data_IF_666387021494
#
_entry.id   IF_666387021494
#
_cell.length_a   1.000
_cell.length_b   1.000
_cell.length_c   1.000
_cell.angle_alpha   90.00
_cell.angle_beta   90.00
_cell.angle_gamma   90.00
#
_symmetry.space_group_name_H-M   'P 1'
#
loop_
_entity.id
_entity.type
_entity.pdbx_description
1 polymer ?
#
# COMPACT_ATOMS: atom_id res chain seq x y z
N UNK A 1 -48.41 26.55 18.03
CA UNK A 1 -47.95 25.40 18.01
C UNK A 1 -46.15 25.28 17.16
N UNK A 2 -45.22 25.13 18.02
CA UNK A 2 -44.08 24.85 17.54
C UNK A 2 -43.60 23.71 17.11
N UNK A 3 -43.59 23.25 16.04
CA UNK A 3 -43.55 22.22 15.30
C UNK A 3 -41.78 22.20 15.05
N UNK A 4 -40.82 22.25 15.80
CA UNK A 4 -39.48 22.18 15.65
C UNK A 4 -39.03 20.91 15.30
N UNK A 5 -39.08 20.63 13.66
CA UNK A 5 -38.60 19.28 13.05
C UNK A 5 -37.04 19.23 13.39
N UNK A 6 -36.58 18.27 14.21
CA UNK A 6 -35.68 17.83 14.79
C UNK A 6 -35.50 16.75 13.87
N UNK A 7 -34.12 16.74 13.00
CA UNK A 7 -33.19 15.60 12.40
C UNK A 7 -32.49 15.83 11.50
N UNK A 8 -31.68 17.03 11.49
CA UNK A 8 -30.61 17.51 10.66
C UNK A 8 -29.67 17.26 11.01
N UNK A 9 -29.08 17.35 12.15
CA UNK A 9 -27.45 16.83 12.64
C UNK A 9 -27.24 15.24 12.81
N UNK A 10 -27.65 13.94 12.66
CA UNK A 10 -27.53 12.86 12.44
C UNK A 10 -26.68 12.67 11.60
N UNK A 11 -27.16 13.36 10.31
CA UNK A 11 -25.92 12.36 8.70
C UNK A 11 -25.04 13.41 8.43
N UNK A 12 -24.39 14.62 8.85
CA UNK A 12 -23.43 15.37 8.87
C UNK A 12 -22.25 14.19 9.65
N UNK A 13 -22.31 14.18 10.78
CA UNK A 13 -21.87 13.73 11.80
C UNK A 13 -21.16 12.07 11.17
N UNK A 14 -22.22 11.10 10.80
CA UNK A 14 -22.46 10.11 9.88
C UNK A 14 -21.03 10.05 8.98
N UNK A 15 -21.33 10.73 8.20
CA UNK A 15 -20.51 11.29 6.98
C UNK A 15 -18.91 11.68 7.37
N UNK A 16 -18.97 12.31 8.61
CA UNK A 16 -17.69 12.35 8.99
C UNK A 16 -16.76 11.53 9.34
N UNK A 17 -17.53 10.56 10.51
CA UNK A 17 -16.90 9.27 10.82
C UNK A 17 -16.61 8.30 10.11
N UNK A 18 -17.18 8.43 8.98
CA UNK A 18 -17.25 7.25 8.02
C UNK A 18 -16.00 7.70 7.07
N UNK A 19 -15.79 9.04 6.94
CA UNK A 19 -14.76 9.48 6.05
C UNK A 19 -13.08 9.24 7.12
N UNK A 20 -13.23 9.54 8.44
CA UNK A 20 -11.91 9.23 9.70
C UNK A 20 -11.67 8.20 9.36
N UNK A 21 -12.99 6.81 9.55
CA UNK A 21 -12.79 5.84 9.24
C UNK A 21 -12.25 4.74 7.88
N UNK A 22 -12.24 5.38 6.87
CA UNK A 22 -11.99 5.50 5.53
C UNK A 22 -10.35 6.15 5.49
N UNK A 23 -10.01 6.53 6.62
CA UNK A 23 -8.75 7.44 6.44
C UNK A 23 -7.63 6.41 7.44
N UNK A 24 -8.18 6.01 8.64
CA UNK A 24 -7.88 5.35 9.67
C UNK A 24 -7.27 3.66 8.66
N UNK A 25 -8.47 3.03 8.19
CA UNK A 25 -8.40 1.93 7.08
C UNK A 25 -6.44 2.26 5.92
N UNK A 26 -6.89 3.53 5.49
CA UNK A 26 -5.29 3.70 4.42
C UNK A 26 -4.47 3.27 4.82
N UNK A 27 -4.66 4.44 6.58
CA UNK A 27 -3.26 4.04 7.43
C UNK A 27 -2.92 3.45 7.92
N UNK A 28 -3.37 2.35 7.82
CA UNK A 28 -3.22 0.82 8.81
C UNK A 28 -2.78 0.09 7.53
N UNK A 29 -3.54 0.15 5.87
CA UNK A 29 -3.19 -0.46 5.18
C UNK A 29 -1.56 0.05 4.70
N UNK A 30 -1.37 1.41 4.94
CA UNK A 30 0.24 1.83 4.95
C UNK A 30 1.18 0.92 5.48
N UNK A 31 0.93 1.40 6.95
CA UNK A 31 1.82 1.01 8.08
C UNK A 31 2.51 -0.74 7.82
N UNK A 32 0.98 -1.47 7.58
CA UNK A 32 1.25 -2.69 7.07
C UNK A 32 2.33 -3.03 6.21
N UNK A 33 2.00 -2.63 5.36
CA UNK A 33 3.12 -2.29 3.75
C UNK A 33 4.00 -2.32 4.54
N UNK A 34 4.60 -0.96 5.22
CA UNK A 34 5.78 -0.15 5.44
C UNK A 34 6.92 -1.51 6.10
N UNK A 35 5.77 -1.92 7.13
CA UNK A 35 6.76 -3.54 8.10
C UNK A 35 7.20 -4.47 7.30
N UNK A 36 6.04 -4.99 6.64
CA UNK A 36 6.64 -6.16 5.55
C UNK A 36 7.20 -5.89 4.62
N UNK A 37 7.67 -4.47 3.92
CA UNK A 37 9.06 -4.01 3.45
C UNK A 37 10.41 -4.30 4.35
N UNK A 38 10.11 -4.13 5.28
CA UNK A 38 11.41 -4.01 6.16
C UNK A 38 11.78 -5.32 6.25
N UNK A 39 10.93 -6.08 6.43
CA UNK A 39 11.33 -7.30 6.84
C UNK A 39 11.84 -8.13 5.55
N UNK A 40 11.12 -7.55 4.56
CA UNK A 40 11.65 -8.65 3.17
C UNK A 40 13.18 -7.79 2.90
N UNK A 41 13.17 -6.55 3.17
CA UNK A 41 14.93 -6.45 3.17
C UNK A 41 15.69 -6.87 3.94
N UNK A 42 15.60 -7.07 5.06
CA UNK A 42 16.69 -8.08 6.44
C UNK A 42 16.73 -9.44 5.32
N UNK A 43 15.53 -9.89 4.89
CA UNK A 43 15.44 -11.33 4.57
C UNK A 43 16.11 -11.49 3.17
N UNK A 44 16.28 -10.26 2.19
CA UNK A 44 16.79 -10.71 0.81
C UNK A 44 18.05 -10.19 0.75
N UNK A 45 19.10 -9.93 1.96
CA UNK A 45 20.48 -9.53 1.78
C UNK A 45 21.17 -10.97 2.88
N UNK A 46 20.03 -12.08 3.24
CA UNK A 46 20.56 -13.16 3.95
C UNK A 46 21.10 -14.05 2.44
N UNK A 47 22.43 -14.56 2.50
CA UNK A 47 23.37 -14.85 1.71
C UNK A 47 22.94 -16.40 1.90
N UNK A 48 22.24 -17.30 2.51
CA UNK A 48 22.12 -18.54 2.97
C UNK A 48 20.63 -18.67 2.01
N UNK A 49 19.99 -17.89 1.51
CA UNK A 49 18.96 -17.71 0.32
C UNK A 49 19.05 -18.28 -0.81
N UNK A 50 18.54 -18.96 -0.85
CA UNK A 50 18.50 -19.45 -2.79
C UNK A 50 17.98 -18.38 -3.45
N UNK A 51 18.19 -18.27 -5.11
CA UNK A 51 18.55 -17.03 -5.80
C UNK A 51 16.97 -17.47 -5.89
N UNK A 52 15.82 -18.59 -5.90
CA UNK A 52 14.51 -18.37 -6.44
C UNK A 52 13.70 -17.64 -5.29
N UNK A 53 13.89 -17.85 -4.32
CA UNK A 53 13.64 -17.19 -3.25
C UNK A 53 13.56 -15.75 -2.97
N UNK A 54 14.66 -15.08 -3.43
CA UNK A 54 15.02 -13.64 -3.17
C UNK A 54 14.56 -13.43 -4.53
N UNK A 55 14.20 -13.82 -6.07
CA UNK A 55 13.33 -13.36 -6.79
C UNK A 55 12.23 -12.97 -6.33
N UNK A 56 11.53 -14.07 -5.50
CA UNK A 56 10.00 -13.57 -5.02
C UNK A 56 10.20 -12.58 -4.18
N UNK A 57 11.20 -12.70 -3.17
CA UNK A 57 11.22 -11.22 -2.26
C UNK A 57 11.22 -10.15 -2.81
N UNK A 58 11.79 -10.04 -4.05
CA UNK A 58 12.23 -8.70 -4.85
C UNK A 58 10.58 -8.72 -5.17
N UNK A 59 9.59 -9.59 -5.86
CA UNK A 59 8.64 -9.16 -6.46
C UNK A 59 7.54 -8.92 -5.47
N UNK A 60 8.00 -9.82 -4.51
CA UNK A 60 6.51 -9.38 -3.56
C UNK A 60 6.87 -7.44 -2.69
N UNK A 61 8.16 -7.29 -2.68
CA UNK A 61 8.81 -5.62 -2.66
C UNK A 61 8.32 -4.74 -3.54
N UNK A 62 8.19 -5.37 -4.83
CA UNK A 62 7.74 -4.22 -5.60
C UNK A 62 6.00 -3.91 -6.08
N UNK A 63 5.15 -5.34 -5.30
CA UNK A 63 4.25 -5.33 -5.31
C UNK A 63 3.49 -4.54 -4.30
N UNK A 64 4.04 -4.13 -3.32
CA UNK A 64 4.51 -3.50 -2.06
C UNK A 64 4.50 -1.74 -2.44
N UNK A 65 5.26 -1.84 -3.03
CA UNK A 65 5.76 -0.39 -3.33
C UNK A 65 4.79 0.39 -4.27
N UNK A 66 4.19 -0.19 -5.17
CA UNK A 66 3.51 0.01 -5.65
C UNK A 66 2.06 -0.35 -5.45
N UNK A 67 1.73 -0.29 -4.11
CA UNK A 67 0.26 -0.43 -3.36
C UNK A 67 0.65 0.95 -2.80
N UNK A 68 1.64 1.13 -1.99
CA UNK A 68 2.16 2.55 -1.16
C UNK A 68 2.26 3.65 -2.25
N UNK A 69 2.46 3.56 -3.45
CA UNK A 69 2.66 4.34 -4.27
C UNK A 69 1.12 4.82 -4.72
N UNK A 70 -0.19 4.06 -4.36
CA UNK A 70 -1.67 4.16 -5.48
C UNK A 70 -1.35 3.65 -6.79
N UNK A 71 -0.61 2.83 -7.27
CA UNK A 71 -0.44 2.71 -8.86
C UNK A 71 -1.21 1.88 -8.88
N UNK A 72 -2.32 1.68 -9.87
CA UNK A 72 -2.24 0.75 -10.81
C UNK A 72 -1.44 -0.27 -11.05
N UNK A 73 -1.92 -1.05 -11.52
CA UNK A 73 -0.80 -2.49 -12.05
C UNK A 73 -0.34 -2.25 -13.15
N UNK A 74 -0.91 -1.67 -14.32
CA UNK A 74 -0.97 -0.88 -15.52
C UNK A 74 1.39 -0.03 -15.28
N UNK A 75 0.50 0.76 -14.30
CA UNK A 75 1.49 2.12 -14.01
C UNK A 75 2.52 1.46 -13.33
N UNK A 76 2.53 0.27 -12.91
CA UNK A 76 3.14 -0.66 -12.25
C UNK A 76 4.30 -1.21 -12.85
N UNK A 77 4.10 -2.15 -13.73
CA UNK A 77 4.55 -2.58 -14.79
C UNK A 77 5.45 -2.04 -15.84
N UNK A 78 4.64 -0.98 -16.23
CA UNK A 78 5.73 0.23 -16.73
C UNK A 78 6.60 0.53 -16.10
N UNK A 79 7.05 1.11 -14.73
CA UNK A 79 7.70 0.94 -13.98
C UNK A 79 8.77 0.04 -13.83
N UNK A 80 8.68 -1.13 -13.37
CA UNK A 80 9.21 -2.14 -13.79
C UNK A 80 9.88 -2.68 -15.26
N UNK A 81 9.10 -2.60 -15.82
CA UNK A 81 9.36 -2.34 -17.29
C UNK A 81 10.79 -1.58 -17.89
N UNK A 82 10.92 -0.58 -17.53
CA UNK A 82 11.67 1.05 -17.14
C UNK A 82 12.81 0.45 -16.61
N UNK A 83 12.72 -0.08 -14.89
CA UNK A 83 13.93 -0.65 -14.22
C UNK A 83 14.68 -1.74 -14.57
N UNK A 84 14.43 -2.40 -15.51
CA UNK A 84 14.31 -3.63 -15.93
C UNK A 84 15.52 -2.90 -17.27
N UNK A 85 15.32 -2.03 -17.70
CA UNK A 85 16.16 -1.25 -18.84
C UNK A 85 16.99 -0.68 -18.64
N UNK A 86 16.97 0.12 -17.38
CA UNK A 86 17.98 0.88 -16.83
C UNK A 86 18.99 0.00 -16.00
N UNK A 87 18.90 -0.96 -16.21
CA UNK A 87 19.95 -2.44 -15.08
C UNK A 87 19.78 -2.12 -13.59
N UNK A 88 19.24 -1.21 -13.16
CA UNK A 88 18.48 -0.66 -11.48
C UNK A 88 18.34 -2.55 -11.49
N UNK A 89 17.27 -2.95 -11.93
CA UNK A 89 17.53 -4.39 -11.47
C UNK A 89 18.19 -5.20 -12.03
N UNK A 90 19.46 -5.32 -11.28
CA UNK A 90 20.15 -6.50 -11.42
C UNK A 90 19.94 -8.08 -10.33
N UNK A 91 20.24 -9.25 -11.20
CA UNK A 91 20.07 -10.09 -10.63
C UNK A 91 21.59 -11.26 -10.33
#
# INVERSE_FOLDING_TARGET
MQGICHSQIPYQIANELATEVKQLEKIQEQKGFELILEDIKKLIVNKSLILQVKVQLQLIMQYINLRLNDLKSIDASKNFAISIRKREYQI
#
